data_IF_734967130194
#
_entry.id   IF_734967130194
#
_cell.length_a   1.000
_cell.length_b   1.000
_cell.length_c   1.000
_cell.angle_alpha   90.00
_cell.angle_beta   90.00
_cell.angle_gamma   90.00
#
_symmetry.space_group_name_H-M   'P 1'
#
loop_
_entity.id
_entity.type
_entity.pdbx_description
1 polymer ?
#
# COMPACT_ATOMS: atom_id res chain seq x y z
N UNK A 1 43.42 77.72 2.54
CA UNK A 1 43.82 76.06 1.62
C UNK A 1 42.85 75.23 2.70
N UNK A 2 42.57 74.16 2.59
CA UNK A 2 41.95 72.95 2.80
C UNK A 2 41.36 73.07 4.22
N UNK A 3 39.67 72.41 3.76
CA UNK A 3 38.82 71.52 4.91
C UNK A 3 39.21 70.60 4.63
N UNK A 4 39.47 69.87 6.68
CA UNK A 4 39.52 68.51 6.54
C UNK A 4 38.06 68.17 7.70
N UNK A 5 37.36 67.61 7.28
CA UNK A 5 36.20 67.29 8.29
C UNK A 5 36.47 65.93 8.98
N UNK A 6 36.31 66.18 10.36
CA UNK A 6 35.97 64.67 11.39
C UNK A 6 34.56 63.86 11.04
N UNK A 7 35.71 62.62 10.46
CA UNK A 7 33.93 61.63 10.05
C UNK A 7 34.17 60.46 11.43
N UNK A 8 33.01 60.50 12.22
CA UNK A 8 33.01 59.35 13.25
C UNK A 8 32.80 58.44 12.16
N UNK A 9 33.51 56.96 12.62
CA UNK A 9 32.98 55.82 12.09
C UNK A 9 31.83 55.33 12.60
N UNK A 10 30.54 55.42 11.14
CA UNK A 10 29.66 54.51 11.47
C UNK A 10 29.75 53.11 11.54
N UNK A 11 29.44 52.05 12.90
CA UNK A 11 29.24 50.99 12.87
C UNK A 11 28.01 50.51 12.24
N UNK A 12 28.32 49.53 10.95
CA UNK A 12 27.31 48.84 9.88
C UNK A 12 27.51 48.05 10.52
N UNK A 13 26.25 47.43 11.35
CA UNK A 13 26.52 46.15 12.06
C UNK A 13 25.32 45.55 10.94
N UNK A 14 26.15 44.41 10.54
CA UNK A 14 26.06 43.21 9.52
C UNK A 14 24.97 42.56 10.32
N UNK A 15 23.14 42.52 9.86
CA UNK A 15 22.68 41.63 10.21
C UNK A 15 22.66 40.37 9.39
N UNK A 16 23.22 39.40 10.15
CA UNK A 16 23.20 38.47 9.60
C UNK A 16 21.86 37.47 10.08
N UNK A 17 20.86 37.20 8.60
CA UNK A 17 19.82 36.78 8.58
C UNK A 17 20.20 34.82 9.01
N UNK A 18 20.37 34.37 9.74
CA UNK A 18 20.58 32.75 9.75
C UNK A 18 19.05 32.15 9.54
N UNK A 19 18.86 31.97 8.22
CA UNK A 19 17.97 30.92 7.80
C UNK A 19 18.31 29.49 8.58
N UNK A 20 17.66 29.15 9.48
CA UNK A 20 17.46 28.18 10.28
C UNK A 20 16.89 27.16 8.62
N UNK A 21 18.13 26.65 8.37
CA UNK A 21 17.80 25.37 7.46
C UNK A 21 17.03 24.50 8.46
N UNK A 22 15.82 24.75 8.33
CA UNK A 22 15.27 23.22 8.40
C UNK A 22 15.73 21.99 7.72
N UNK A 23 16.13 20.63 8.93
CA UNK A 23 16.42 19.17 8.29
C UNK A 23 15.10 18.86 7.71
N UNK A 24 15.54 18.38 6.66
CA UNK A 24 14.40 17.59 5.56
C UNK A 24 13.49 16.35 6.52
N UNK A 25 12.06 16.35 6.27
CA UNK A 25 11.53 15.80 7.13
C UNK A 25 12.10 13.92 7.23
N UNK A 26 12.38 12.90 7.97
CA UNK A 26 12.34 11.96 7.92
C UNK A 26 11.53 11.39 7.06
N UNK A 27 11.96 9.54 7.02
CA UNK A 27 10.42 8.96 6.19
C UNK A 27 9.46 9.08 7.02
N UNK A 28 10.03 8.35 9.03
CA UNK A 28 8.52 8.43 9.28
C UNK A 28 7.69 9.49 9.79
N UNK A 29 8.48 10.92 9.81
CA UNK A 29 7.31 11.78 10.02
C UNK A 29 6.49 12.08 8.31
N UNK A 30 6.80 11.88 7.37
CA UNK A 30 6.37 11.80 6.12
C UNK A 30 5.27 10.76 6.17
N UNK A 31 5.41 9.61 6.82
CA UNK A 31 4.42 8.40 6.69
C UNK A 31 3.20 8.59 7.69
N UNK A 32 3.91 9.63 9.03
CA UNK A 32 2.92 10.13 9.98
C UNK A 32 1.85 10.65 9.47
N UNK A 33 2.31 11.93 8.27
CA UNK A 33 1.16 12.81 7.96
C UNK A 33 0.30 12.02 6.54
N UNK A 34 1.01 10.97 6.05
CA UNK A 34 0.33 10.51 5.09
C UNK A 34 -0.92 9.40 5.74
N UNK A 35 -2.04 9.32 4.59
CA UNK A 35 -3.37 7.82 5.06
C UNK A 35 -2.36 6.63 5.71
N UNK A 36 -0.76 6.45 5.00
CA UNK A 36 -0.26 4.75 4.95
C UNK A 36 -0.82 4.54 6.29
N UNK A 37 -0.29 5.27 7.38
CA UNK A 37 -0.09 4.21 8.25
C UNK A 37 -1.43 3.90 9.22
N UNK A 38 -2.34 4.41 8.60
CA UNK A 38 -3.62 4.20 8.99
C UNK A 38 -4.13 3.30 8.15
N UNK A 39 -3.80 3.41 6.93
CA UNK A 39 -4.27 2.31 6.37
C UNK A 39 -3.73 0.77 6.05
N UNK A 40 -2.48 0.68 6.83
CA UNK A 40 -1.43 -0.61 6.46
C UNK A 40 -2.37 -0.75 8.25
N UNK A 41 -2.62 -0.14 9.23
CA UNK A 41 -3.19 -0.81 10.33
C UNK A 41 -4.60 -1.86 10.31
N UNK A 42 -5.14 -0.99 9.35
CA UNK A 42 -6.77 -2.25 8.77
C UNK A 42 -6.15 -3.26 7.83
N UNK A 43 -5.09 -3.00 7.64
CA UNK A 43 -4.81 -4.46 6.69
C UNK A 43 -5.43 -5.88 6.62
N UNK A 44 -4.26 -6.29 8.58
CA UNK A 44 -4.31 -7.72 8.95
C UNK A 44 -5.73 -8.43 8.94
N UNK A 45 -7.00 -7.14 9.37
CA UNK A 45 -8.19 -7.53 9.26
C UNK A 45 -9.33 -7.64 8.39
N UNK A 46 -8.67 -6.81 7.19
CA UNK A 46 -9.44 -6.80 5.72
C UNK A 46 -8.84 -8.03 5.35
N UNK A 47 -7.33 -8.83 5.19
CA UNK A 47 -6.60 -9.50 4.91
C UNK A 47 -7.85 -11.26 5.44
N UNK A 48 -7.55 -10.77 7.06
CA UNK A 48 -8.29 -11.75 7.46
C UNK A 48 -9.33 -12.33 6.84
N UNK A 49 -10.28 -11.56 6.84
CA UNK A 49 -11.50 -11.52 6.54
C UNK A 49 -11.87 -11.73 5.37
N UNK A 50 -11.02 -11.20 4.04
CA UNK A 50 -10.79 -11.94 2.83
C UNK A 50 -10.34 -13.41 2.69
N UNK A 51 -9.72 -13.95 3.66
CA UNK A 51 -8.71 -15.59 3.04
C UNK A 51 -9.99 -16.16 3.74
N UNK A 52 -11.17 -15.79 4.85
CA UNK A 52 -11.72 -16.50 5.32
C UNK A 52 -12.95 -16.25 4.69
N UNK A 53 -13.06 -15.59 3.44
CA UNK A 53 -14.55 -15.63 2.77
C UNK A 53 -14.14 -16.45 1.37
N UNK A 54 -12.90 -16.52 0.97
CA UNK A 54 -12.13 -17.02 0.38
C UNK A 54 -12.17 -18.71 0.29
N UNK A 55 -11.98 -19.32 1.28
CA UNK A 55 -12.07 -20.21 1.79
C UNK A 55 -13.10 -20.77 2.24
N UNK A 56 -14.42 -19.91 2.58
CA UNK A 56 -15.46 -20.46 2.41
C UNK A 56 -16.58 -20.43 1.22
N UNK A 57 -16.15 -19.70 0.43
CA UNK A 57 -16.95 -20.02 -1.44
C UNK A 57 -16.24 -21.41 -1.79
N UNK A 58 -14.76 -21.83 -1.39
CA UNK A 58 -14.41 -22.80 -2.52
C UNK A 58 -14.73 -23.80 -1.69
N UNK A 59 -15.87 -24.02 -0.81
CA UNK A 59 -16.20 -25.24 0.10
C UNK A 59 -15.61 -26.66 0.15
N UNK A 60 -14.18 -27.19 0.09
CA UNK A 60 -13.11 -27.92 -0.63
C UNK A 60 -12.50 -28.21 0.70
N UNK A 61 -12.26 -27.13 1.80
CA UNK A 61 -11.97 -27.45 3.15
C UNK A 61 -12.55 -27.39 4.04
N UNK A 62 -12.10 -28.76 5.11
CA UNK A 62 -12.94 -28.64 6.47
C UNK A 62 -12.71 -27.28 6.89
N UNK A 63 -14.02 -26.75 7.89
CA UNK A 63 -13.95 -25.72 8.63
C UNK A 63 -12.64 -25.42 9.77
N UNK A 64 -12.18 -26.52 10.18
CA UNK A 64 -10.93 -26.36 11.21
C UNK A 64 -9.55 -26.01 10.62
N UNK A 65 -9.58 -26.57 9.50
CA UNK A 65 -8.27 -26.55 8.46
C UNK A 65 -8.22 -24.79 8.16
N UNK A 66 -9.62 -24.32 7.30
CA UNK A 66 -9.94 -23.38 6.43
C UNK A 66 -9.37 -22.18 7.72
N UNK A 67 -10.20 -22.44 9.18
CA UNK A 67 -9.61 -21.38 10.86
C UNK A 67 -8.04 -21.54 10.70
N UNK A 68 -7.38 -22.69 10.75
CA UNK A 68 -6.20 -22.74 10.63
C UNK A 68 -5.00 -21.91 9.90
N UNK A 69 -5.49 -22.24 8.70
CA UNK A 69 -5.01 -21.54 7.63
C UNK A 69 -4.74 -20.19 7.85
N UNK A 70 -6.41 -19.50 8.03
CA UNK A 70 -6.49 -18.21 7.93
C UNK A 70 -5.87 -17.60 9.23
N UNK A 71 -6.11 -18.36 10.77
CA UNK A 71 -5.32 -17.73 12.10
C UNK A 71 -3.52 -17.82 11.56
N UNK A 72 -3.03 -18.46 10.85
CA UNK A 72 -1.77 -18.36 10.63
C UNK A 72 -1.31 -17.43 9.60
N UNK A 73 -2.04 -16.97 8.62
CA UNK A 73 -1.76 -16.08 7.89
C UNK A 73 -2.03 -14.75 8.47
N UNK A 74 -3.24 -14.65 9.21
CA UNK A 74 -3.37 -12.78 10.26
C UNK A 74 -2.36 -13.16 10.88
N UNK A 75 -2.21 -14.12 11.80
CA UNK A 75 -0.83 -13.76 12.47
C UNK A 75 0.68 -13.74 12.21
N UNK A 76 0.78 -14.20 10.52
CA UNK A 76 2.45 -13.14 10.03
C UNK A 76 2.10 -11.99 9.43
N UNK A 77 0.52 -10.72 9.83
CA UNK A 77 0.93 -10.03 9.54
C UNK A 77 0.58 -8.80 10.25
N UNK A 78 1.98 -8.65 10.80
CA UNK A 78 1.95 -7.43 11.47
C UNK A 78 1.79 -6.05 11.77
N UNK A 79 1.44 -5.17 11.49
CA UNK A 79 1.21 -3.98 11.43
C UNK A 79 2.41 -3.02 11.27
N UNK A 80 3.08 -3.06 12.75
CA UNK A 80 4.37 -2.83 13.29
C UNK A 80 5.48 -3.14 12.10
N UNK A 81 5.52 -4.59 11.65
CA UNK A 81 6.33 -4.42 11.04
C UNK A 81 6.39 -3.86 9.41
N UNK A 82 4.83 -4.05 9.07
CA UNK A 82 4.95 -3.40 7.71
C UNK A 82 5.42 -2.07 7.84
N UNK A 83 5.00 -1.47 8.72
CA UNK A 83 4.76 0.04 9.09
C UNK A 83 7.01 0.20 8.94
N UNK A 84 7.06 -0.41 9.66
CA UNK A 84 8.97 -0.27 10.13
C UNK A 84 9.56 -0.71 8.16
N UNK A 85 9.36 -1.82 8.09
CA UNK A 85 9.69 -1.76 6.63
C UNK A 85 9.29 -0.79 5.47
N UNK A 86 8.37 -0.36 5.42
CA UNK A 86 7.72 1.21 4.63
C UNK A 86 8.84 2.22 5.12
N UNK A 87 8.52 2.58 6.31
CA UNK A 87 9.83 3.51 6.70
C UNK A 87 11.02 3.12 6.08
N UNK A 88 11.84 1.95 6.43
CA UNK A 88 13.26 1.74 6.10
C UNK A 88 13.00 1.85 4.50
N UNK A 89 12.59 1.62 3.65
CA UNK A 89 12.23 1.30 2.43
C UNK A 89 11.99 2.84 1.85
N UNK A 90 11.33 4.11 2.26
CA UNK A 90 11.29 5.11 2.20
C UNK A 90 12.11 5.58 2.62
N UNK A 91 13.48 5.90 3.57
CA UNK A 91 14.63 6.29 3.83
C UNK A 91 15.85 5.82 2.97
N UNK A 92 15.97 4.57 2.69
CA UNK A 92 16.68 4.22 1.60
C UNK A 92 16.93 4.49 -0.03
N UNK A 93 14.90 4.99 -0.49
CA UNK A 93 15.01 4.76 -1.43
C UNK A 93 14.56 6.40 -2.01
N UNK A 94 14.27 6.99 -1.16
CA UNK A 94 13.14 8.79 -1.42
C UNK A 94 14.88 9.62 -0.72
N UNK A 95 14.98 10.49 -2.24
CA UNK A 95 15.88 12.26 -1.70
C UNK A 95 15.14 12.60 -0.59
N UNK A 96 16.39 13.39 0.30
CA UNK A 96 15.77 14.35 1.20
C UNK A 96 14.73 15.54 0.40
N UNK A 97 14.71 16.13 -0.75
CA UNK A 97 13.87 16.67 -1.26
C UNK A 97 12.35 15.89 -2.22
N UNK A 98 12.89 14.58 -2.16
CA UNK A 98 11.43 13.90 -2.54
C UNK A 98 10.75 13.85 -0.82
N UNK A 99 11.26 13.36 -0.07
CA UNK A 99 10.41 13.44 1.22
C UNK A 99 10.14 14.56 1.83
N UNK A 100 10.68 16.10 1.51
CA UNK A 100 10.33 17.16 1.45
C UNK A 100 9.01 17.28 1.08
N UNK A 101 8.96 16.92 -0.68
CA UNK A 101 7.68 17.20 -1.36
C UNK A 101 6.78 16.38 -1.09
N UNK A 102 6.62 15.14 -0.71
CA UNK A 102 5.78 13.95 -0.27
C UNK A 102 5.27 15.01 1.19
N UNK A 103 6.02 15.35 2.32
CA UNK A 103 5.44 16.38 3.19
C UNK A 103 4.78 17.23 2.76
N UNK A 104 5.29 17.79 2.13
CA UNK A 104 4.59 19.47 2.30
C UNK A 104 3.15 19.60 1.54
N UNK A 105 3.15 18.34 0.15
CA UNK A 105 1.68 18.05 -0.23
C UNK A 105 0.91 17.64 0.63
N UNK A 106 1.14 16.40 1.24
CA UNK A 106 0.08 15.95 2.64
C UNK A 106 -0.17 16.82 3.95
N UNK A 107 0.85 18.12 3.92
CA UNK A 107 0.11 19.00 4.96
C UNK A 107 -0.82 20.14 3.95
N UNK A 108 -1.16 19.91 2.76
CA UNK A 108 -2.07 20.53 1.76
C UNK A 108 -3.73 20.54 2.37
N UNK A 109 -4.67 21.39 2.29
CA UNK A 109 -6.09 21.07 2.95
C UNK A 109 -6.66 20.02 1.84
N UNK A 110 -6.39 19.90 0.86
CA UNK A 110 -6.93 18.49 -0.60
C UNK A 110 -6.00 17.85 -0.13
N UNK A 111 -4.80 17.40 0.05
CA UNK A 111 -4.64 15.66 0.43
C UNK A 111 -4.84 15.51 1.84
N UNK A 112 -5.39 16.50 3.11
CA UNK A 112 -5.90 16.01 4.05
C UNK A 112 -7.26 15.51 3.75
N UNK A 113 -7.90 16.33 3.00
CA UNK A 113 -9.72 15.56 2.36
C UNK A 113 -9.17 14.43 2.06
N UNK A 114 -8.51 14.13 1.11
CA UNK A 114 -8.46 12.72 0.75
C UNK A 114 -8.16 11.86 1.31
N UNK A 115 -6.97 12.31 2.47
CA UNK A 115 -6.37 11.09 3.15
C UNK A 115 -8.03 10.58 3.83
N UNK A 116 -8.31 11.62 4.85
CA UNK A 116 -9.50 11.29 5.04
C UNK A 116 -10.88 10.65 4.54
N UNK A 117 -10.98 10.95 3.19
CA UNK A 117 -11.52 9.95 2.64
C UNK A 117 -11.04 8.49 2.43
N UNK A 118 -9.96 8.19 2.07
CA UNK A 118 -9.39 6.67 1.92
C UNK A 118 -8.97 5.76 3.20
N UNK A 119 -9.06 7.02 4.04
CA UNK A 119 -8.80 6.36 5.57
C UNK A 119 -10.48 5.72 5.49
N UNK A 120 -11.19 6.86 5.49
CA UNK A 120 -12.73 5.93 5.82
C UNK A 120 -12.84 4.80 5.05
N UNK A 121 -12.37 4.89 4.12
CA UNK A 121 -12.91 3.95 2.92
C UNK A 121 -12.36 2.75 3.05
N UNK A 122 -11.24 2.78 3.85
CA UNK A 122 -10.54 1.35 4.28
C UNK A 122 -11.04 0.87 5.47
N UNK A 123 -11.90 1.10 6.06
CA UNK A 123 -12.65 0.68 7.33
C UNK A 123 -13.12 -0.30 6.69
N UNK A 124 -12.83 -1.26 7.59
CA UNK A 124 -13.72 -3.18 7.42
C UNK A 124 -15.66 -2.95 7.13
N UNK A 125 -15.55 -1.50 8.20
CA UNK A 125 -17.33 -1.26 8.00
C UNK A 125 -17.79 -0.72 6.79
N UNK A 126 -17.01 -0.36 5.22
CA UNK A 126 -16.73 0.33 4.47
C UNK A 126 -17.55 -0.27 3.31
N UNK A 127 -16.29 -1.72 3.36
CA UNK A 127 -16.31 -2.78 1.94
C UNK A 127 -18.13 -3.26 1.84
N UNK A 128 -18.61 -3.80 3.02
CA UNK A 128 -20.48 -4.01 2.36
C UNK A 128 -21.30 -2.46 1.43
N UNK A 129 -20.77 -1.61 1.92
CA UNK A 129 -21.63 0.10 1.59
C UNK A 129 -20.61 0.22 0.19
N UNK A 130 -19.22 -0.16 -0.27
CA UNK A 130 -18.55 0.22 -1.21
C UNK A 130 -19.42 -0.83 -2.49
N UNK A 131 -19.74 -2.41 -2.01
CA UNK A 131 -20.57 -2.99 -2.91
C UNK A 131 -21.73 -3.14 -3.15
N UNK A 132 -22.55 -2.18 -2.02
CA UNK A 132 -23.98 -1.90 -2.08
C UNK A 132 -24.36 -0.41 -3.28
N UNK A 133 -23.50 0.41 -3.18
CA UNK A 133 -23.17 1.39 -3.60
C UNK A 133 -22.75 1.31 -4.94
N UNK A 134 -22.17 0.55 -5.44
CA UNK A 134 -21.55 0.25 -6.53
C UNK A 134 -22.07 0.37 -7.93
N UNK A 135 -23.41 -0.72 -7.99
CA UNK A 135 -24.31 -0.03 -9.31
C UNK A 135 -24.77 1.50 -9.64
N UNK A 136 -25.27 1.82 -8.49
CA UNK A 136 -25.52 3.24 -8.69
C UNK A 136 -24.55 3.91 -8.95
N UNK A 137 -23.00 4.20 -8.41
CA UNK A 137 -22.05 5.37 -8.35
C UNK A 137 -21.75 4.94 -10.14
N UNK A 138 -21.74 3.49 -10.45
CA UNK A 138 -21.62 3.27 -11.67
C UNK A 138 -22.53 4.11 -12.63
N UNK A 139 -23.51 3.94 -12.55
CA UNK A 139 -24.82 4.26 -13.65
C UNK A 139 -24.30 6.33 -13.04
N UNK A 140 -24.11 6.40 -12.35
CA UNK A 140 -24.03 8.14 -11.75
C UNK A 140 -22.88 8.71 -12.93
N UNK A 141 -21.87 8.21 -12.25
CA UNK A 141 -20.63 8.44 -13.01
C UNK A 141 -19.76 8.14 -14.63
N UNK A 142 -20.69 6.71 -15.06
CA UNK A 142 -20.55 6.52 -16.51
C UNK A 142 -20.28 7.71 -17.46
N UNK A 143 -19.28 7.80 -18.29
CA UNK A 143 -19.19 9.04 -19.40
C UNK A 143 -18.68 10.46 -18.55
N UNK A 144 -18.62 10.38 -17.27
CA UNK A 144 -18.37 11.85 -16.67
C UNK A 144 -16.75 12.35 -17.09
N UNK A 145 -16.44 13.04 -16.58
CA UNK A 145 -14.98 13.55 -16.12
C UNK A 145 -14.34 12.68 -15.46
N UNK A 146 -15.34 12.63 -14.21
CA UNK A 146 -14.83 11.60 -13.04
C UNK A 146 -14.47 10.50 -13.17
N UNK A 147 -15.26 10.01 -14.33
CA UNK A 147 -14.89 8.41 -14.42
C UNK A 147 -13.72 8.30 -15.65
N UNK A 148 -13.26 8.94 -16.00
CA UNK A 148 -12.03 9.50 -17.07
C UNK A 148 -11.10 9.52 -16.02
N UNK A 149 -10.63 10.41 -15.12
CA UNK A 149 -9.67 10.52 -14.24
C UNK A 149 -9.12 8.72 -13.56
N UNK A 150 -10.68 8.38 -13.04
CA UNK A 150 -10.00 7.02 -12.60
C UNK A 150 -8.64 6.04 -13.42
N UNK A 151 -9.56 6.10 -14.50
CA UNK A 151 -8.36 5.08 -15.46
C UNK A 151 -6.54 5.73 -15.28
N UNK A 152 -6.84 7.25 -15.38
CA UNK A 152 -5.09 7.21 -15.19
C UNK A 152 -4.80 7.73 -13.73
N UNK A 153 -5.68 7.49 -12.52
CA UNK A 153 -5.26 7.67 -11.19
C UNK A 153 -5.21 6.48 -10.68
N UNK A 154 -5.22 5.10 -11.63
CA UNK A 154 -5.01 3.81 -11.42
C UNK A 154 -4.05 3.07 -11.53
N UNK A 155 -3.58 3.74 -12.77
CA UNK A 155 -2.32 4.01 -13.18
C UNK A 155 -1.07 4.67 -12.99
N UNK A 156 -1.51 5.89 -12.04
CA UNK A 156 -0.59 6.79 -11.20
C UNK A 156 -0.26 5.93 -9.73
N UNK A 157 -1.63 5.43 -9.22
CA UNK A 157 -1.36 4.93 -7.82
C UNK A 157 -1.13 3.36 -8.36
N UNK A 158 -0.98 2.87 -9.09
CA UNK A 158 -0.70 1.47 -9.63
C UNK A 158 -2.07 0.32 -8.62
N UNK A 159 -2.59 0.79 -8.07
CA UNK A 159 -3.75 -0.01 -6.91
C UNK A 159 -3.78 -1.33 -7.44
N UNK A 160 -4.41 -1.45 -8.88
CA UNK A 160 -4.92 -2.80 -9.66
C UNK A 160 -3.86 -3.69 -9.72
N UNK A 161 -2.85 -2.85 -10.16
CA UNK A 161 -1.43 -3.99 -10.33
C UNK A 161 -1.23 -4.46 -9.20
N UNK A 162 -0.78 -3.68 -7.95
CA UNK A 162 -0.58 -4.27 -6.73
C UNK A 162 -1.94 -5.00 -5.79
N UNK A 163 -2.72 -5.06 -6.12
CA UNK A 163 -3.90 -5.77 -5.95
C UNK A 163 -3.71 -7.16 -6.78
N UNK A 164 -3.62 -7.04 -7.81
CA UNK A 164 -3.38 -8.39 -8.64
C UNK A 164 -2.21 -9.33 -8.07
N UNK A 165 -1.28 -8.64 -7.99
CA UNK A 165 0.20 -9.16 -7.28
C UNK A 165 0.40 -9.59 -5.92
N UNK A 166 -0.41 -9.02 -5.64
CA UNK A 166 -0.93 -9.69 -3.66
C UNK A 166 -1.93 -10.62 -4.06
N UNK A 167 -2.96 -10.75 -5.00
CA UNK A 167 -3.59 -11.87 -4.83
C UNK A 167 -2.79 -13.24 -5.13
N UNK A 168 -1.83 -12.90 -6.62
CA UNK A 168 -1.10 -13.60 -7.19
C UNK A 168 -0.09 -14.90 -5.73
N UNK A 169 0.51 -13.54 -5.19
CA UNK A 169 1.67 -13.63 -3.58
C UNK A 169 0.67 -15.07 -2.99
N UNK A 170 -0.35 -14.55 -2.69
CA UNK A 170 -1.59 -14.86 -1.56
C UNK A 170 -1.38 -16.47 -1.98
N UNK A 171 -2.18 -16.42 -3.46
CA UNK A 171 -2.25 -18.00 -3.93
C UNK A 171 -1.17 -18.34 -4.03
N UNK A 172 -0.06 -18.05 -4.39
CA UNK A 172 1.25 -19.04 -4.28
C UNK A 172 1.59 -19.55 -3.54
N UNK A 173 1.46 -18.52 -1.94
CA UNK A 173 2.45 -18.84 -0.77
C UNK A 173 1.29 -19.42 -0.04
N UNK A 174 -0.54 -19.59 -0.36
CA UNK A 174 -0.80 -21.19 0.10
C UNK A 174 -0.75 -22.14 -0.86
N UNK A 175 -0.30 -21.97 -1.87
CA UNK A 175 -0.12 -23.71 -2.64
C UNK A 175 0.98 -24.10 -2.33
N UNK A 176 2.21 -23.00 -1.86
CA UNK A 176 3.37 -23.63 -1.21
C UNK A 176 3.32 -24.60 0.03
N UNK A 177 2.01 -23.73 0.78
CA UNK A 177 2.43 -23.82 2.40
C UNK A 177 1.63 -25.68 1.80
N UNK A 178 0.44 -26.16 0.85
CA UNK A 178 -0.42 -26.89 0.51
C UNK A 178 0.89 -28.21 0.40
N UNK A 179 1.41 -27.66 -0.87
CA UNK A 179 2.46 -29.11 -1.18
C UNK A 179 3.75 -29.69 -0.23
N UNK A 180 3.82 -28.36 1.02
CA UNK A 180 4.42 -28.51 2.05
C UNK A 180 3.65 -29.75 2.95
N UNK A 181 2.38 -30.11 2.66
CA UNK A 181 1.59 -31.37 2.96
C UNK A 181 1.19 -32.75 2.36
N UNK A 182 1.65 -32.27 0.89
CA UNK A 182 1.53 -33.49 0.26
C UNK A 182 3.23 -34.19 -0.63
N UNK A 183 3.22 -34.79 -0.75
CA UNK A 183 4.39 -35.87 -1.36
C UNK A 183 4.34 -35.73 -2.75
N UNK A 184 3.65 -34.56 -3.02
CA UNK A 184 3.60 -34.48 -5.03
C UNK A 184 3.87 -32.72 -5.05
N UNK A 185 5.12 -32.32 -4.71
CA UNK A 185 6.01 -31.61 -4.90
C UNK A 185 6.33 -31.39 -6.29
N UNK A 186 6.34 -32.11 -7.33
CA UNK A 186 6.06 -32.31 -9.03
C UNK A 186 4.99 -31.04 -9.58
N UNK A 187 3.76 -30.94 -8.83
CA UNK A 187 3.20 -30.08 -8.93
C UNK A 187 3.02 -28.75 -8.86
N UNK A 188 4.02 -28.41 -7.76
CA UNK A 188 4.23 -26.59 -7.42
C UNK A 188 4.68 -25.74 -9.06
N UNK A 189 5.49 -26.19 -9.71
CA UNK A 189 5.72 -25.09 -11.09
C UNK A 189 4.10 -25.23 -12.11
N UNK A 190 3.20 -26.13 -12.50
CA UNK A 190 2.62 -26.66 -12.86
C UNK A 190 1.42 -25.53 -12.22
N UNK A 191 1.22 -25.55 -10.93
CA UNK A 191 0.34 -24.62 -9.97
C UNK A 191 0.70 -23.18 -9.98
N UNK A 192 2.08 -22.94 -10.11
CA UNK A 192 2.46 -21.47 -10.66
C UNK A 192 2.19 -20.87 -11.70
N UNK A 193 2.49 -21.44 -12.61
CA UNK A 193 2.05 -21.16 -14.09
C UNK A 193 0.64 -21.11 -14.09
N UNK A 194 -0.01 -21.73 -13.71
CA UNK A 194 -1.61 -22.10 -13.82
C UNK A 194 -2.38 -20.55 -13.30
N UNK A 195 -1.62 -20.32 -11.92
CA UNK A 195 -2.02 -19.43 -11.12
C UNK A 195 -1.99 -17.92 -11.92
N UNK A 196 -0.96 -17.71 -12.81
CA UNK A 196 -0.15 -16.84 -13.29
C UNK A 196 -0.84 -16.74 -14.63
N UNK A 197 -1.15 -17.91 -15.07
CA UNK A 197 -2.15 -17.90 -16.48
C UNK A 197 -2.95 -17.09 -15.99
N UNK A 198 -3.97 -16.21 -15.13
CA UNK A 198 -4.78 -16.43 -14.59
C UNK A 198 -4.82 -14.60 -14.42
N UNK A 199 -3.48 -13.90 -14.94
CA UNK A 199 -3.60 -12.42 -15.00
C UNK A 199 -4.20 -11.71 -14.95
N UNK A 200 -4.60 -11.80 -16.36
CA UNK A 200 -5.41 -11.20 -17.41
C UNK A 200 -6.77 -11.07 -16.49
N UNK A 201 -7.33 -12.05 -16.28
CA UNK A 201 -9.11 -12.51 -15.92
C UNK A 201 -8.73 -11.44 -14.21
N UNK A 202 -7.98 -11.69 -13.63
CA UNK A 202 -7.80 -11.56 -12.39
C UNK A 202 -7.40 -9.74 -12.72
N UNK A 203 -6.66 -9.33 -13.23
CA UNK A 203 -6.81 -7.86 -13.63
C UNK A 203 -7.98 -6.96 -13.95
N UNK A 204 -8.93 -7.91 -14.76
CA UNK A 204 -10.25 -7.58 -15.19
C UNK A 204 -11.10 -7.50 -13.87
N UNK A 205 -10.67 -8.49 -13.18
CA UNK A 205 -12.03 -8.41 -11.55
C UNK A 205 -11.38 -7.64 -11.03
N UNK A 206 -10.79 -7.00 -10.55
CA UNK A 206 -9.53 -6.64 -9.65
C UNK A 206 -10.12 -5.32 -9.56
N UNK A 207 -9.91 -5.20 -10.92
CA UNK A 207 -9.67 -3.83 -11.89
C UNK A 207 -11.10 -3.04 -11.36
N UNK A 208 -12.36 -3.92 -11.85
CA UNK A 208 -13.47 -3.45 -11.82
C UNK A 208 -13.82 -3.36 -9.51
N UNK A 209 -13.39 -4.01 -9.18
CA UNK A 209 -13.59 -3.72 -7.64
C UNK A 209 -12.33 -2.29 -7.33
N UNK A 210 -11.63 -2.30 -7.53
CA UNK A 210 -10.69 -0.88 -7.53
C UNK A 210 -11.44 0.39 -7.86
N UNK A 211 -11.91 0.10 -9.10
CA UNK A 211 -12.79 0.91 -9.80
C UNK A 211 -14.27 1.68 -8.79
N UNK A 212 -14.91 0.65 -8.35
CA UNK A 212 -15.85 0.54 -7.66
C UNK A 212 -15.42 1.62 -6.36
N UNK A 213 -14.50 0.88 -5.80
CA UNK A 213 -13.79 1.69 -4.56
C UNK A 213 -13.39 3.27 -4.62
N UNK A 214 -12.75 3.10 -5.70
CA UNK A 214 -12.64 4.85 -6.27
C UNK A 214 -14.37 5.57 -6.35
N UNK A 215 -15.14 4.93 -6.86
CA UNK A 215 -16.30 5.91 -6.87
C UNK A 215 -16.70 6.14 -5.73
N UNK A 216 -16.52 5.29 -4.34
CA UNK A 216 -17.38 5.61 -3.36
C UNK A 216 -16.27 6.63 -2.51
N UNK A 217 -15.19 6.18 -2.36
CA UNK A 217 -13.47 6.49 -1.74
C UNK A 217 -13.95 8.30 -2.29
N UNK A 218 -13.97 8.56 -3.47
CA UNK A 218 -13.63 10.08 -4.01
C UNK A 218 -14.83 10.87 -4.32
N UNK A 219 -16.12 10.00 -4.02
CA UNK A 219 -17.31 10.49 -4.20
C UNK A 219 -17.80 12.53 -3.97
N UNK A 220 -17.01 12.23 -2.64
CA UNK A 220 -17.45 14.07 -2.83
C UNK A 220 -15.88 14.79 -2.88
N UNK A 221 -15.28 14.49 -3.54
CA UNK A 221 -13.84 15.16 -3.83
C UNK A 221 -14.32 15.86 -5.08
N UNK A 222 -13.99 17.02 -4.98
CA UNK A 222 -14.11 17.53 -6.70
C UNK A 222 -13.24 17.24 -7.83
N UNK A 223 -13.77 17.89 -9.09
CA UNK A 223 -12.88 17.44 -10.15
C UNK A 223 -11.24 17.74 -9.95
N UNK A 224 -11.51 19.69 -9.35
CA UNK A 224 -9.65 20.24 -8.65
C UNK A 224 -8.93 19.80 -7.99
N UNK A 225 -9.39 19.05 -7.11
CA UNK A 225 -8.94 18.70 -5.72
C UNK A 225 -8.79 16.89 -6.48
N UNK A 226 -9.25 16.24 -7.55
CA UNK A 226 -8.56 15.28 -7.88
C UNK A 226 -7.58 15.40 -8.80
N UNK A 227 -7.73 16.52 -9.92
CA UNK A 227 -6.50 16.43 -11.01
C UNK A 227 -5.13 16.95 -9.60
N UNK A 228 -4.77 18.24 -8.80
CA UNK A 228 -4.13 17.86 -7.81
C UNK A 228 -3.63 17.07 -7.35
N UNK A 229 -4.16 15.49 -6.56
CA UNK A 229 -3.72 14.54 -6.84
C UNK A 229 -3.05 13.90 -7.39
N UNK A 230 -3.96 14.22 -8.64
CA UNK A 230 -3.31 13.19 -9.97
C UNK A 230 -1.71 13.56 -10.32
N UNK A 231 -1.96 14.95 -10.14
CA UNK A 231 -0.48 15.94 -10.27
C UNK A 231 0.66 15.54 -9.12
N UNK A 232 0.17 15.37 -7.78
CA UNK A 232 1.22 15.16 -7.17
C UNK A 232 1.56 13.32 -7.46
N UNK A 233 0.34 12.60 -7.79
CA UNK A 233 1.10 10.96 -7.97
C UNK A 233 1.52 10.63 -9.18
N UNK A 234 1.79 11.26 -10.28
CA UNK A 234 2.43 11.54 -11.37
C UNK A 234 4.34 12.96 -11.01
N UNK A 235 3.88 13.42 -10.19
CA UNK A 235 5.24 14.21 -9.84
C UNK A 235 6.18 13.03 -9.07
N UNK A 236 7.56 13.57 -9.37
CA UNK A 236 8.55 12.33 -9.30
C UNK A 236 8.90 12.26 -7.51
N UNK A 237 8.46 12.93 -6.82
CA UNK A 237 8.28 13.01 -5.22
C UNK A 237 7.00 11.61 -5.15
N UNK A 238 6.12 11.87 -5.54
CA UNK A 238 4.81 11.14 -5.74
C UNK A 238 4.41 9.60 -6.11
N UNK A 239 5.08 9.92 -7.17
CA UNK A 239 5.50 8.58 -8.19
C UNK A 239 6.36 7.50 -7.22
N UNK A 240 7.82 8.20 -6.82
CA UNK A 240 8.38 7.39 -6.01
C UNK A 240 7.88 6.79 -4.79
N UNK A 241 7.29 7.85 -3.62
CA UNK A 241 6.59 7.76 -2.64
C UNK A 241 5.66 6.03 -3.29
N UNK A 242 4.80 6.36 -3.75
CA UNK A 242 3.84 5.57 -3.82
C UNK A 242 3.94 3.97 -4.67
N UNK A 243 5.26 4.23 -5.38
CA UNK A 243 5.83 2.98 -6.01
C UNK A 243 6.55 2.26 -4.40
N UNK A 244 7.08 3.15 -3.82
CA UNK A 244 7.68 2.49 -2.04
C UNK A 244 7.05 1.87 -1.84
N UNK A 245 6.11 2.76 -1.08
CA UNK A 245 4.87 2.02 -0.43
C UNK A 245 4.19 0.69 -0.89
N UNK A 246 4.08 0.82 -2.34
CA UNK A 246 3.68 0.06 -2.89
C UNK A 246 4.30 -1.55 -2.29
N UNK A 247 5.46 -1.16 -3.18
CA UNK A 247 6.64 -2.32 -2.73
C UNK A 247 6.92 -2.86 -1.72
N UNK A 248 6.81 -2.19 -0.81
CA UNK A 248 7.10 -2.21 0.80
C UNK A 248 6.07 -3.16 1.54
N UNK A 249 4.79 -2.39 1.09
CA UNK A 249 3.48 -3.75 1.93
C UNK A 249 3.71 -5.36 0.81
N UNK A 250 4.07 -5.03 -0.47
CA UNK A 250 3.75 -6.53 -1.02
C UNK A 250 4.50 -7.00 -0.54
N UNK A 251 6.14 -6.74 -0.22
CA UNK A 251 7.10 -7.45 0.66
C UNK A 251 6.45 -7.95 1.60
N UNK A 252 6.17 -7.02 2.24
CA UNK A 252 5.92 -6.97 3.71
C UNK A 252 4.62 -8.50 4.31
N UNK A 253 3.88 -8.65 2.96
CA UNK A 253 2.91 -9.48 2.57
C UNK A 253 3.32 -10.89 2.06
N UNK A 254 4.21 -10.75 1.38
CA UNK A 254 4.20 -11.74 0.92
C UNK A 254 5.61 -12.75 1.56
N UNK A 255 6.43 -12.27 2.03
CA UNK A 255 7.61 -13.02 3.18
C UNK A 255 7.06 -13.78 4.29
N UNK A 256 5.95 -13.56 4.98
CA UNK A 256 5.35 -14.27 6.08
C UNK A 256 4.83 -15.60 5.17
N UNK A 257 4.03 -15.64 4.20
CA UNK A 257 3.26 -16.22 3.44
C UNK A 257 4.55 -17.69 2.68
N UNK A 258 5.78 -17.00 2.55
CA UNK A 258 6.86 -17.85 1.89
C UNK A 258 7.47 -18.55 3.18
N UNK A 259 7.07 -17.87 4.47
CA UNK A 259 7.93 -18.25 5.59
C UNK A 259 6.74 -19.74 6.81
N UNK A 260 5.54 -19.11 6.04
CA UNK A 260 5.02 -20.70 6.35
C UNK A 260 5.20 -21.72 6.05
N UNK A 261 4.76 -21.62 4.35
CA UNK A 261 5.35 -22.80 3.80
C UNK A 261 6.60 -23.29 4.22
N UNK A 262 7.47 -22.97 4.74
CA UNK A 262 9.08 -22.94 5.17
C UNK A 262 9.24 -24.24 6.59
N UNK A 263 7.76 -23.14 7.51
CA UNK A 263 7.84 -23.67 8.45
C UNK A 263 7.36 -24.76 8.98
N UNK A 264 6.26 -24.95 7.94
CA UNK A 264 5.34 -26.52 8.02
C UNK A 264 6.33 -27.74 7.48
N UNK A 265 6.88 -26.89 6.31
CA UNK A 265 7.70 -28.31 5.62
C UNK A 265 8.81 -28.48 6.86
N UNK A 266 9.66 -28.05 7.75
CA UNK A 266 10.32 -28.39 8.61
C UNK A 266 9.76 -28.97 9.74
N UNK A 267 8.49 -29.50 9.85
CA UNK A 267 7.39 -30.20 10.97
C UNK A 267 7.52 -31.19 10.32
N UNK A 268 7.35 -31.22 9.18
CA UNK A 268 7.14 -32.74 8.34
C UNK A 268 8.00 -33.70 7.65
N UNK A 269 9.47 -32.92 7.85
CA UNK A 269 10.47 -33.93 7.34
C UNK A 269 10.71 -34.57 8.66
N UNK A 270 10.98 -35.75 8.35
CA UNK A 270 11.32 -36.72 9.62
C UNK A 270 12.12 -36.70 10.59
N UNK A 271 12.49 -36.19 11.41
CA UNK A 271 13.41 -35.88 12.62
C UNK A 271 14.67 -36.82 12.64
N UNK A 272 15.85 -37.42 11.34
CA UNK A 272 16.95 -38.41 11.40
C UNK A 272 17.37 -38.05 12.57
N UNK A 273 17.05 -38.68 13.43
CA UNK A 273 17.54 -39.07 15.11
C UNK A 273 18.59 -39.69 14.57
N UNK A 274 19.40 -39.43 15.28
CA UNK A 274 21.18 -40.19 14.52
C UNK A 274 21.32 -41.61 14.72
N UNK A 275 21.18 -42.76 13.81
CA UNK A 275 22.01 -43.91 14.07
C UNK A 275 23.21 -43.46 15.06
N UNK A 276 23.44 -44.37 15.98
CA UNK A 276 24.68 -44.59 16.28
C UNK A 276 24.19 -45.75 17.00
#
# INVERSE_FOLDING_TARGET
MKRFPIIKPLLITALLVTGTAQAAPDARQVLEISPVDDIVARYPAMMSQGIREGLKQNGQLPPMVANTIGNIVSSGFNSVDIEQQIINDLQAKLTDSQLQAVHDWYETPVARKISSAEIAASEPSAWPKIQASAAELNSQYKGTRKAEVFDRFDRAARATESAVDTTIAVQLGLATAMAAFSSDSANYEQLRQSIESQRSMLRGVVGQQVYDSYLYTYQNIGAQEMDLYLEFLESSAGAAFSKVVTNSIQQAITEPVESIGKQMSGFLAPQTEGAQ
#
